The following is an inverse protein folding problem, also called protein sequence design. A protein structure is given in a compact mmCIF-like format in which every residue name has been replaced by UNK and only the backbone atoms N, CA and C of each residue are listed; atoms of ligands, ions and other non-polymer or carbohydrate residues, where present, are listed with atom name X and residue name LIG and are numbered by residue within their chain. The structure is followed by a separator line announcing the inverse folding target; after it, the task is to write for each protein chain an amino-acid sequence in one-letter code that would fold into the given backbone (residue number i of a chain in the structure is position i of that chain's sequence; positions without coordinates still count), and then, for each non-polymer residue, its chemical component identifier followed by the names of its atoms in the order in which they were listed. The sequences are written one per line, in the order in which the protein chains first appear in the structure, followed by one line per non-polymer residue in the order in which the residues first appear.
data_IF_693331395544
#
_entry.id   IF_693331395544
#
_cell.length_a   1.000
_cell.length_b   1.000
_cell.length_c   1.000
_cell.angle_alpha   90.00
_cell.angle_beta   90.00
_cell.angle_gamma   90.00
#
_symmetry.space_group_name_H-M   'P 1'
#
loop_
_entity.id
_entity.type
_entity.pdbx_description
1 polymer ?
#
# COMPACT_ATOMS: atom_id res chain seq x y z
N UNK A 1 2.40 2.20 -10.51
CA UNK A 1 2.50 0.71 -9.65
C UNK A 1 2.68 1.92 -8.10
N UNK A 2 3.24 2.76 -8.26
CA UNK A 2 3.20 3.19 -6.87
C UNK A 2 2.57 3.46 -5.89
N UNK A 3 0.97 3.19 -6.48
CA UNK A 3 0.00 3.63 -5.03
C UNK A 3 -0.01 1.76 -4.93
N UNK A 4 -0.49 0.94 -5.77
CA UNK A 4 -1.03 -0.33 -5.29
C UNK A 4 0.38 -0.71 -4.77
N UNK A 5 1.76 -0.50 -4.78
CA UNK A 5 2.18 -1.11 -4.03
C UNK A 5 2.41 -0.33 -2.34
N UNK A 6 1.87 0.88 -2.07
CA UNK A 6 1.74 1.48 -1.02
C UNK A 6 0.40 0.74 -0.14
N UNK A 7 -0.45 0.70 -1.24
CA UNK A 7 -1.58 -0.24 -0.38
C UNK A 7 -1.31 -1.57 -0.15
N UNK A 8 -0.63 -2.38 -1.08
CA UNK A 8 -0.06 -3.76 -0.42
C UNK A 8 0.29 -3.20 0.81
N UNK A 9 1.21 -2.61 0.97
CA UNK A 9 1.60 -1.97 2.45
C UNK A 9 1.03 -2.03 3.66
N UNK A 10 -0.08 -1.37 3.31
CA UNK A 10 -0.87 -1.17 4.08
C UNK A 10 -1.85 -2.21 4.93
N UNK A 11 -2.25 -3.08 3.81
CA UNK A 11 -2.84 -4.35 3.59
C UNK A 11 -2.35 -5.42 4.74
N UNK A 12 -0.74 -4.94 4.42
CA UNK A 12 0.43 -5.92 5.08
C UNK A 12 0.49 -5.94 6.36
N UNK A 13 0.65 -4.38 6.39
CA UNK A 13 0.27 -3.70 8.24
C UNK A 13 -0.73 -4.28 8.68
N UNK A 14 -2.04 -3.75 8.09
CA UNK A 14 -3.25 -4.30 9.11
C UNK A 14 -3.08 -5.42 9.44
N UNK A 15 -3.12 -6.74 8.35
CA UNK A 15 -2.59 -7.97 8.65
C UNK A 15 -1.90 -8.28 10.25
N UNK A 16 -0.90 -7.74 9.84
CA UNK A 16 0.56 -7.62 11.21
C UNK A 16 -0.43 -7.29 12.76
N UNK A 17 -1.43 -6.43 12.20
CA UNK A 17 -1.95 -5.85 13.64
C UNK A 17 -2.87 -6.79 14.52
N UNK A 18 -3.60 -7.78 13.68
CA UNK A 18 -4.77 -8.88 13.97
C UNK A 18 -3.79 -9.60 15.18
N UNK A 19 -4.58 -9.45 16.38
CA UNK A 19 -4.34 -10.51 17.54
C UNK A 19 -4.89 -12.33 17.25
N UNK A 20 -4.29 -12.71 17.08
CA UNK A 20 -4.31 -14.06 16.29
C UNK A 20 -4.55 -14.93 17.62
N UNK A 21 -4.03 -14.69 19.08
CA UNK A 21 -4.89 -15.29 20.57
C UNK A 21 -5.96 -15.21 20.35
N UNK A 22 -6.61 -13.39 20.42
CA UNK A 22 -7.81 -13.54 20.93
C UNK A 22 -8.64 -14.31 19.45
N UNK A 23 -8.35 -14.22 18.43
CA UNK A 23 -8.83 -14.82 17.35
C UNK A 23 -9.42 -16.02 17.27
N UNK A 24 -8.53 -17.02 17.67
CA UNK A 24 -8.46 -18.48 17.61
C UNK A 24 -9.30 -18.84 18.69
N UNK A 25 -8.87 -18.17 19.92
CA UNK A 25 -9.97 -18.29 21.03
C UNK A 25 -11.79 -18.16 21.06
N UNK A 26 -12.00 -16.76 19.80
CA UNK A 26 -13.27 -16.68 19.25
C UNK A 26 -13.67 -17.97 18.75
N UNK A 27 -12.97 -18.25 17.51
CA UNK A 27 -12.90 -19.36 16.91
C UNK A 27 -13.28 -20.72 17.37
N UNK A 28 -12.23 -20.71 18.81
CA UNK A 28 -12.46 -22.53 19.27
C UNK A 28 -14.16 -22.38 20.07
N UNK A 29 -14.54 -21.51 20.18
CA UNK A 29 -15.96 -21.17 20.98
C UNK A 29 -16.95 -20.81 20.28
N UNK A 30 -16.98 -20.83 18.83
CA UNK A 30 -17.65 -20.53 17.99
C UNK A 30 -18.25 -18.93 18.15
N UNK A 31 -17.65 -18.18 18.33
CA UNK A 31 -17.86 -17.00 18.92
C UNK A 31 -17.72 -16.00 17.78
N UNK A 32 -19.01 -16.28 16.74
CA UNK A 32 -18.29 -15.81 15.24
C UNK A 32 -18.67 -13.94 15.33
N UNK A 33 -19.36 -13.48 16.17
CA UNK A 33 -19.07 -11.90 16.42
C UNK A 33 -18.19 -11.15 16.70
N UNK A 34 -17.20 -11.85 17.64
CA UNK A 34 -16.00 -11.86 18.00
C UNK A 34 -14.92 -11.88 17.35
N UNK A 35 -14.84 -12.96 16.92
CA UNK A 35 -14.02 -13.29 15.64
C UNK A 35 -14.26 -12.29 14.64
N UNK A 36 -14.85 -12.22 14.10
CA UNK A 36 -14.95 -11.01 13.19
C UNK A 36 -15.07 -9.68 13.76
N UNK A 37 -14.99 -9.15 14.91
CA UNK A 37 -14.95 -7.44 15.26
C UNK A 37 -13.31 -7.53 15.35
N UNK A 38 -12.42 -8.94 15.99
CA UNK A 38 -11.07 -8.63 16.10
C UNK A 38 -10.32 -8.54 14.79
N UNK A 39 -10.94 -9.32 13.49
CA UNK A 39 -10.21 -8.95 12.18
C UNK A 39 -10.89 -7.80 11.77
N UNK A 40 -11.85 -6.97 12.09
CA UNK A 40 -12.39 -5.89 11.61
C UNK A 40 -11.28 -4.36 12.39
N UNK A 41 -11.52 -4.97 13.69
CA UNK A 41 -10.31 -3.76 14.31
C UNK A 41 -9.03 -3.45 14.03
N UNK A 42 -8.56 -4.57 13.42
CA UNK A 42 -6.99 -4.68 12.71
C UNK A 42 -7.12 -4.03 11.71
N UNK A 43 -8.48 -4.66 10.80
CA UNK A 43 -8.37 -3.67 9.35
C UNK A 43 -8.83 -1.97 9.08
N UNK A 44 -9.61 -1.64 10.03
CA UNK A 44 -9.67 -0.14 10.54
C UNK A 44 -8.92 0.48 11.12
N UNK A 45 -7.73 -0.36 11.76
CA UNK A 45 -7.02 0.60 12.47
C UNK A 45 -6.08 1.66 11.00
N UNK A 46 -5.91 3.02 11.50
CA UNK A 46 -5.17 3.68 10.10
C UNK A 46 -3.48 2.77 10.60
N UNK A 47 -3.30 2.73 9.63
CA UNK A 47 -1.70 2.18 9.78
C UNK A 47 -0.66 3.14 8.83
N UNK A 48 -1.05 4.43 8.49
CA UNK A 48 -0.05 4.97 7.49
C UNK A 48 1.00 6.18 8.49
N UNK A 49 0.43 6.02 9.81
CA UNK A 49 1.78 6.95 10.56
C UNK A 49 2.83 5.85 10.87
N UNK A 50 2.64 4.66 11.11
CA UNK A 50 3.36 4.16 11.51
C UNK A 50 4.41 3.29 9.93
N UNK A 51 3.34 3.33 8.88
CA UNK A 51 4.38 2.79 7.62
C UNK A 51 5.57 4.35 7.31
N UNK A 52 4.82 5.31 7.52
CA UNK A 52 5.60 7.08 7.53
C UNK A 52 6.61 6.55 8.19
N UNK A 53 6.64 6.91 9.32
CA UNK A 53 7.66 6.53 10.54
C UNK A 53 8.72 5.36 9.85
N UNK A 54 7.77 4.26 9.87
CA UNK A 54 8.89 3.12 9.16
C UNK A 54 9.96 3.70 7.83
N UNK A 55 9.28 4.55 7.16
CA UNK A 55 9.93 5.20 5.47
C UNK A 55 10.63 5.96 5.79
N UNK A 56 10.58 6.81 6.99
CA UNK A 56 11.93 7.79 7.64
C UNK A 56 12.92 7.51 8.41
N UNK A 57 12.76 6.02 8.95
CA UNK A 57 13.88 5.40 9.78
C UNK A 57 14.62 4.82 8.91
N UNK A 58 14.45 4.36 7.43
CA UNK A 58 14.79 3.67 6.43
C UNK A 58 15.37 4.74 5.52
N UNK A 59 15.41 6.05 5.80
CA UNK A 59 15.34 7.21 4.84
C UNK A 59 14.85 6.98 3.12
N UNK A 60 13.90 6.82 3.52
CA UNK A 60 12.86 6.40 1.90
C UNK A 60 11.87 8.22 1.84
N UNK A 61 11.15 7.92 0.73
CA UNK A 61 10.26 9.29 1.09
C UNK A 61 8.79 8.81 1.83
N UNK A 62 8.64 9.79 2.66
CA UNK A 62 7.28 9.88 3.48
C UNK A 62 6.50 9.18 2.62
N UNK A 63 6.36 10.43 1.33
CA UNK A 63 5.05 10.24 0.51
C UNK A 63 5.98 9.96 -1.00
N UNK A 64 5.94 8.27 -1.16
CA UNK A 64 6.28 8.12 -2.65
C UNK A 64 5.94 8.93 -3.91
N UNK A 65 4.65 9.54 -3.57
CA UNK A 65 3.87 10.00 -5.22
C UNK A 65 4.85 11.15 -5.30
N UNK A 66 4.57 12.39 -3.93
CA UNK A 66 4.54 12.99 -3.91
C UNK A 66 6.08 13.56 -4.33
N UNK A 67 7.04 12.65 -3.69
CA UNK A 67 8.72 12.40 -4.06
C UNK A 67 8.98 12.06 -5.95
N UNK A 68 7.76 11.51 -6.31
CA UNK A 68 7.91 11.06 -7.51
C UNK A 68 7.35 11.84 -8.59
N UNK A 69 6.30 13.01 -8.13
CA UNK A 69 6.71 14.58 -8.73
C UNK A 69 7.44 15.79 -9.04
N UNK A 70 8.08 15.80 -7.68
CA UNK A 70 9.37 16.28 -7.17
C UNK A 70 10.20 16.01 -7.80
N UNK A 71 10.45 14.95 -8.68
CA UNK A 71 11.92 14.04 -9.06
C UNK A 71 12.07 14.49 -10.75
N UNK A 72 10.69 15.33 -10.90
CA UNK A 72 10.94 15.47 -12.78
C UNK A 72 10.50 14.08 -13.65
N UNK A 73 11.15 13.14 -12.92
CA UNK A 73 11.21 11.96 -13.94
C UNK A 73 10.29 11.71 -15.23
N UNK A 74 8.80 12.23 -14.92
CA UNK A 74 7.92 11.73 -15.84
C UNK A 74 8.57 12.81 -17.23
N UNK A 75 8.88 14.47 -16.82
CA UNK A 75 8.97 15.00 -17.83
C UNK A 75 10.28 14.82 -18.59
N UNK A 76 11.31 14.09 -18.06
CA UNK A 76 12.69 14.36 -18.44
C UNK A 76 12.33 12.55 -19.74
N UNK A 77 11.60 11.53 -18.58
CA UNK A 77 11.45 10.13 -19.29
C UNK A 77 10.53 10.31 -20.74
N UNK A 78 9.73 11.56 -20.60
CA UNK A 78 8.77 11.95 -21.68
C UNK A 78 9.78 12.37 -23.01
N UNK A 79 10.67 13.47 -22.50
CA UNK A 79 11.60 13.77 -23.62
C UNK A 79 12.18 13.14 -24.19
N UNK A 80 12.92 12.07 -23.57
CA UNK A 80 13.58 11.18 -24.14
C UNK A 80 13.20 9.90 -24.37
N UNK A 81 11.58 9.77 -24.82
CA UNK A 81 11.59 8.83 -25.24
C UNK A 81 10.46 9.67 -26.73
N UNK A 82 10.15 10.74 -25.96
CA UNK A 82 9.61 11.02 -27.63
C UNK A 82 9.78 11.60 -29.04
N UNK A 83 10.89 10.70 -29.18
CA UNK A 83 11.63 10.59 -30.76
C UNK A 83 11.11 9.44 -31.01
N UNK A 84 10.57 8.58 -30.56
CA UNK A 84 10.20 6.94 -31.20
C UNK A 84 8.91 7.28 -31.27
N UNK A 85 8.54 7.37 -32.73
CA UNK A 85 7.27 7.51 -33.32
C UNK A 85 6.29 6.02 -33.19
N UNK A 86 5.11 6.70 -32.20
CA UNK A 86 4.38 5.16 -32.09
C UNK A 86 4.06 4.66 -33.41
N UNK A 87 4.31 3.34 -33.79
CA UNK A 87 4.08 2.46 -34.68
C UNK A 87 2.07 2.52 -34.39
N UNK A 88 1.34 3.05 -35.34
CA UNK A 88 0.42 3.01 -35.09
C UNK A 88 -0.12 1.85 -35.22
N UNK A 89 -1.01 1.00 -34.01
CA UNK A 89 -1.73 -0.28 -34.06
C UNK A 89 -2.66 -0.33 -35.18
N UNK A 90 -2.30 -1.34 -36.08
CA UNK A 90 -3.04 -1.66 -37.78
C UNK A 90 -4.47 -2.30 -37.38
N UNK A 91 -5.19 -2.05 -36.48
CA UNK A 91 -6.31 -2.02 -36.40
C UNK A 91 -7.60 -1.25 -36.13
N UNK A 92 -7.34 0.11 -36.45
CA UNK A 92 -8.20 0.87 -37.24
C UNK A 92 -8.60 1.02 -38.54
#
# INVERSE_FOLDING_TARGET
MIQTVGYAQELYAKAALVDYEALASAQAGCRLVEAESVLRDAFATDVRPVIQDWRRTNRLPVDPLDAFRQSGYLERITAERGGRTSAASSYA
#
